data_IF_077354027182
#
_entry.id   IF_077354027182
#
_cell.length_a   1.000
_cell.length_b   1.000
_cell.length_c   1.000
_cell.angle_alpha   90.00
_cell.angle_beta   90.00
_cell.angle_gamma   90.00
#
_symmetry.space_group_name_H-M   'P 1'
#
loop_
_entity.id
_entity.type
_entity.pdbx_description
1 polymer ?
#
# COMPACT_ATOMS: atom_id res chain seq x y z
N UNK A 1 -9.12 -27.40 37.21
CA UNK A 1 -10.20 -27.13 36.90
C UNK A 1 -10.19 -25.64 36.06
N UNK A 2 -10.09 -25.80 35.21
CA UNK A 2 -10.08 -24.46 34.18
C UNK A 2 -11.46 -23.77 33.46
N UNK A 3 -12.04 -23.13 33.52
CA UNK A 3 -13.37 -22.77 32.99
C UNK A 3 -12.84 -21.53 31.88
N UNK A 4 -12.71 -22.06 30.65
CA UNK A 4 -12.85 -20.83 29.54
C UNK A 4 -13.84 -20.13 29.41
N UNK A 5 -13.91 -19.17 28.11
CA UNK A 5 -15.08 -18.16 28.45
C UNK A 5 -14.43 -16.54 28.64
N UNK A 6 -13.50 -16.37 27.45
CA UNK A 6 -14.28 -14.95 27.00
C UNK A 6 -13.86 -14.64 25.51
N UNK A 7 -14.72 -15.21 24.74
CA UNK A 7 -14.69 -14.61 23.35
C UNK A 7 -15.61 -13.75 22.97
N UNK A 8 -15.18 -12.90 22.12
CA UNK A 8 -15.87 -12.11 20.90
C UNK A 8 -15.84 -10.01 21.74
N UNK A 9 -15.01 -9.81 20.76
CA UNK A 9 -15.73 -8.40 20.07
C UNK A 9 -14.87 -8.38 19.26
N UNK A 10 -14.82 -8.70 17.71
CA UNK A 10 -14.53 -8.49 16.39
C UNK A 10 -15.69 -7.52 15.81
N UNK A 11 -15.45 -6.14 16.09
CA UNK A 11 -15.90 -4.97 15.53
C UNK A 11 -15.23 -4.65 14.08
N UNK A 12 -15.23 -5.02 12.86
CA UNK A 12 -14.98 -4.46 11.97
C UNK A 12 -16.21 -2.74 11.94
N UNK A 13 -14.88 -2.25 12.04
CA UNK A 13 -14.87 -0.75 11.84
C UNK A 13 -13.88 -0.26 10.75
N UNK A 14 -15.13 -0.46 9.20
CA UNK A 14 -14.53 -0.22 8.11
C UNK A 14 -15.77 1.15 8.02
N UNK A 15 -14.81 2.36 7.24
CA UNK A 15 -16.22 3.45 6.91
C UNK A 15 -16.17 4.64 7.81
N UNK A 16 -15.94 4.57 8.94
CA UNK A 16 -16.05 5.66 9.88
C UNK A 16 -14.66 5.84 10.06
N UNK A 17 -13.59 5.86 9.42
CA UNK A 17 -12.06 6.24 10.04
C UNK A 17 -12.25 7.72 10.93
N UNK A 18 -12.15 7.49 12.11
CA UNK A 18 -12.09 8.69 13.18
C UNK A 18 -11.34 9.95 12.61
N UNK A 19 -12.30 10.75 12.24
CA UNK A 19 -11.60 11.98 11.99
C UNK A 19 -10.73 12.45 12.76
N UNK A 20 -9.08 13.00 12.87
CA UNK A 20 -8.58 14.04 13.89
C UNK A 20 -9.06 14.74 14.53
N UNK A 21 -9.01 15.26 16.08
CA UNK A 21 -9.46 15.92 16.50
C UNK A 21 -8.31 17.39 16.78
N UNK A 22 -7.34 17.63 15.77
CA UNK A 22 -6.27 18.70 15.84
C UNK A 22 -7.51 20.02 15.56
N UNK A 23 -6.80 20.63 16.68
CA UNK A 23 -7.43 22.22 17.01
C UNK A 23 -6.45 23.26 16.83
N UNK A 24 -5.13 22.56 17.09
CA UNK A 24 -4.06 23.92 17.11
C UNK A 24 -2.75 22.83 16.90
N UNK A 25 -2.29 22.63 15.95
CA UNK A 25 -1.25 21.61 15.91
C UNK A 25 -0.89 21.42 14.54
N UNK A 26 0.48 21.42 13.58
CA UNK A 26 0.62 20.76 12.76
C UNK A 26 -0.15 19.67 12.90
N UNK A 27 -0.97 18.91 11.81
CA UNK A 27 -1.68 17.59 11.13
C UNK A 27 0.02 16.58 10.65
N UNK A 28 0.90 17.45 9.81
CA UNK A 28 2.34 16.78 10.49
C UNK A 28 2.91 16.22 11.49
N UNK A 29 2.26 15.44 12.40
CA UNK A 29 2.65 15.03 13.76
C UNK A 29 2.10 13.22 14.62
N UNK A 30 2.80 13.13 14.67
CA UNK A 30 2.19 11.50 15.57
C UNK A 30 1.13 11.82 16.43
N UNK A 31 1.41 13.09 16.59
CA UNK A 31 -0.29 13.41 18.01
C UNK A 31 -1.18 13.66 16.77
N UNK A 32 -1.21 13.48 15.40
CA UNK A 32 -2.34 13.80 14.74
C UNK A 32 -2.92 12.39 14.42
N UNK A 33 -3.95 11.61 14.97
CA UNK A 33 -4.40 10.46 14.25
C UNK A 33 -4.12 10.00 12.91
N UNK A 34 -4.48 11.02 12.30
CA UNK A 34 -4.38 10.64 10.73
C UNK A 34 -2.41 11.01 9.91
N UNK A 35 -1.98 11.23 10.51
CA UNK A 35 -0.62 11.24 10.15
C UNK A 35 -0.18 9.50 10.69
N UNK A 36 -0.23 9.68 11.82
CA UNK A 36 0.26 8.87 12.96
C UNK A 36 0.02 7.44 12.06
N UNK A 37 -1.45 7.03 11.05
CA UNK A 37 -1.31 6.14 10.56
C UNK A 37 -1.19 6.01 9.04
N UNK A 38 -0.11 6.76 8.62
CA UNK A 38 0.67 7.17 7.55
C UNK A 38 -0.73 8.00 6.81
N UNK A 39 -2.01 8.33 6.69
CA UNK A 39 -3.32 8.78 5.93
C UNK A 39 -3.18 10.04 5.85
N UNK A 40 -3.45 10.71 4.59
CA UNK A 40 -4.08 11.83 4.74
C UNK A 40 -5.23 12.60 5.56
N UNK A 41 -5.45 13.39 6.16
CA UNK A 41 -6.84 14.02 6.65
C UNK A 41 -8.03 14.06 5.98
N UNK A 42 -8.62 13.79 5.85
CA UNK A 42 -10.08 14.13 5.09
C UNK A 42 -10.53 15.60 4.91
N UNK A 43 -10.73 15.84 4.07
CA UNK A 43 -10.94 17.48 3.71
C UNK A 43 -12.00 18.39 5.05
N UNK A 44 -12.69 17.32 6.07
CA UNK A 44 -13.25 18.35 7.09
C UNK A 44 -12.62 17.99 8.15
N UNK A 45 -11.18 17.90 7.95
CA UNK A 45 -10.49 18.20 9.08
C UNK A 45 -10.64 19.27 9.97
N UNK A 46 -10.47 19.36 11.34
CA UNK A 46 -10.91 20.50 12.47
C UNK A 46 -9.92 21.21 12.44
N UNK A 47 -8.25 21.01 11.26
CA UNK A 47 -7.74 22.03 11.68
C UNK A 47 -7.40 22.94 10.36
N UNK A 48 -7.62 23.78 11.07
CA UNK A 48 -7.90 25.39 9.70
C UNK A 48 -6.43 25.48 8.98
N UNK A 49 -5.66 24.76 9.63
CA UNK A 49 -4.24 25.22 8.73
C UNK A 49 -3.56 23.34 8.43
N UNK A 50 -4.35 22.41 7.98
CA UNK A 50 -3.92 21.63 7.94
C UNK A 50 -2.96 21.16 7.13
N UNK A 51 -1.77 21.00 7.27
CA UNK A 51 -0.50 20.54 6.07
C UNK A 51 -0.60 19.10 6.11
N UNK A 52 -1.60 17.95 6.49
CA UNK A 52 -1.46 16.75 6.10
C UNK A 52 -2.56 16.31 4.95
N UNK A 53 -2.19 16.63 3.63
CA UNK A 53 -2.96 16.58 2.72
C UNK A 53 -2.08 16.51 1.11
N UNK A 54 -2.75 16.76 -0.01
CA UNK A 54 -2.16 16.44 -1.09
C UNK A 54 -1.31 17.19 -1.25
N UNK A 55 -1.96 18.91 -1.23
CA UNK A 55 -1.49 19.94 -1.82
C UNK A 55 0.00 20.19 -1.27
N UNK A 56 0.47 19.48 0.43
CA UNK A 56 2.14 19.63 0.75
C UNK A 56 2.74 18.27 0.88
N UNK A 57 2.27 17.99 -0.43
CA UNK A 57 2.78 16.14 -0.41
C UNK A 57 4.55 16.22 0.28
N UNK A 58 5.57 17.11 -0.45
CA UNK A 58 6.64 17.06 -0.44
C UNK A 58 6.67 17.43 1.13
N UNK A 59 6.44 18.90 1.49
CA UNK A 59 6.59 18.73 2.98
C UNK A 59 6.47 17.83 4.18
N UNK A 60 5.48 17.39 3.80
CA UNK A 60 4.63 15.82 4.68
C UNK A 60 5.83 14.77 4.40
N UNK A 61 6.20 14.50 2.88
CA UNK A 61 7.47 13.54 3.10
C UNK A 61 8.59 14.01 3.92
N UNK A 62 8.94 15.44 3.63
CA UNK A 62 10.33 15.52 4.53
C UNK A 62 10.27 14.98 6.25
N UNK A 63 8.99 15.58 6.76
CA UNK A 63 8.57 15.42 8.26
C UNK A 63 8.36 13.79 7.86
N UNK A 64 8.26 13.25 7.75
CA UNK A 64 8.26 11.66 7.33
C UNK A 64 9.59 10.67 7.46
N UNK A 65 10.36 11.50 6.77
CA UNK A 65 12.00 10.98 6.45
C UNK A 65 12.34 11.42 8.00
N UNK A 66 12.58 12.82 8.39
CA UNK A 66 13.14 13.31 9.74
C UNK A 66 12.40 12.44 10.57
N UNK A 67 11.25 11.89 11.04
CA UNK A 67 10.72 11.15 12.16
C UNK A 67 10.93 9.51 12.18
N UNK A 68 11.20 9.05 10.47
CA UNK A 68 11.26 8.04 10.68
C UNK A 68 13.20 7.57 10.56
N UNK A 69 13.77 8.78 10.87
CA UNK A 69 15.87 8.95 10.45
C UNK A 69 15.97 9.31 11.91
N UNK A 70 14.73 9.76 12.94
CA UNK A 70 15.07 9.94 14.47
C UNK A 70 14.91 8.70 15.08
N UNK A 71 13.63 8.21 14.72
CA UNK A 71 12.90 6.59 15.40
C UNK A 71 12.63 5.70 13.91
N UNK A 72 13.07 4.76 13.38
CA UNK A 72 12.93 3.88 12.60
C UNK A 72 11.43 2.97 12.85
N UNK A 73 10.39 2.99 14.39
CA UNK A 73 9.28 2.80 14.97
C UNK A 73 8.38 3.74 14.27
N UNK A 74 8.66 5.01 13.98
CA UNK A 74 7.98 5.88 14.51
C UNK A 74 6.03 6.13 13.96
N UNK A 75 6.26 5.05 12.76
CA UNK A 75 4.86 4.90 12.47
C UNK A 75 4.57 3.64 12.79
N UNK A 76 4.62 2.70 13.54
CA UNK A 76 4.20 1.76 14.30
C UNK A 76 3.64 1.62 15.29
N UNK A 77 2.66 1.99 15.60
CA UNK A 77 2.02 2.18 16.89
C UNK A 77 1.03 0.92 17.23
N UNK A 78 0.58 0.40 18.38
CA UNK A 78 0.21 -1.07 18.85
C UNK A 78 -0.98 -0.85 18.28
N UNK A 79 -1.63 0.32 17.48
CA UNK A 79 -3.44 0.16 17.05
C UNK A 79 -3.25 -0.11 15.69
N UNK A 80 -1.94 0.03 14.97
CA UNK A 80 -1.88 -0.30 13.62
C UNK A 80 -1.40 -1.49 13.07
N UNK A 81 -0.77 -2.43 14.00
CA UNK A 81 0.09 -3.87 14.13
C UNK A 81 -0.32 -4.60 14.94
N UNK A 82 -0.44 -5.87 14.61
CA UNK A 82 0.07 -6.69 15.51
C UNK A 82 0.93 -6.84 16.28
N UNK A 83 1.45 -7.57 17.46
CA UNK A 83 2.57 -7.71 17.91
C UNK A 83 3.51 -8.79 17.41
N UNK A 84 2.72 -9.29 16.72
CA UNK A 84 3.49 -10.45 15.34
C UNK A 84 4.13 -9.61 14.69
N UNK A 85 3.55 -8.81 14.20
CA UNK A 85 4.09 -7.34 13.12
C UNK A 85 5.08 -6.56 13.79
N UNK A 86 4.93 -6.11 14.91
CA UNK A 86 5.49 -5.02 15.38
C UNK A 86 7.16 -6.12 15.43
N UNK A 87 7.20 -6.95 16.14
CA UNK A 87 8.40 -8.41 16.52
C UNK A 87 8.71 -8.49 14.57
N UNK A 88 7.88 -8.76 13.83
CA UNK A 88 8.94 -9.07 12.49
C UNK A 88 9.27 -7.92 12.06
N UNK A 89 8.65 -6.58 12.26
CA UNK A 89 9.64 -5.01 11.88
C UNK A 89 10.39 -4.90 12.54
N UNK A 90 10.80 -5.52 14.16
CA UNK A 90 12.18 -4.72 14.83
C UNK A 90 12.82 -5.87 14.67
N UNK A 91 13.20 -6.74 14.42
CA UNK A 91 14.03 -8.01 13.80
C UNK A 91 14.54 -7.75 12.32
N UNK A 92 13.79 -7.00 10.96
CA UNK A 92 14.35 -6.78 9.90
C UNK A 92 14.92 -5.32 10.66
N UNK A 93 14.17 -4.26 11.29
CA UNK A 93 15.32 -3.27 11.93
C UNK A 93 16.76 -3.54 11.75
N UNK A 94 16.92 -4.42 12.65
CA UNK A 94 18.02 -5.04 13.70
C UNK A 94 19.02 -5.24 12.72
N UNK A 95 18.76 -6.34 11.92
CA UNK A 95 19.47 -6.84 10.22
C UNK A 95 19.92 -5.63 9.89
N UNK A 96 18.84 -5.04 9.31
CA UNK A 96 19.29 -3.84 8.55
C UNK A 96 20.40 -2.81 9.24
N UNK A 97 20.16 -2.35 10.42
CA UNK A 97 21.20 -1.72 11.24
C UNK A 97 22.80 -1.85 11.37
N UNK A 98 22.70 -3.53 11.22
CA UNK A 98 23.66 -4.24 11.57
C UNK A 98 24.88 -4.09 9.83
N UNK A 99 24.14 -3.59 9.11
CA UNK A 99 25.08 -3.63 7.69
C UNK A 99 25.40 -1.93 7.37
N UNK A 100 26.44 -1.96 6.82
CA UNK A 100 26.57 -0.17 5.92
C UNK A 100 26.09 -0.03 5.26
N UNK A 101 24.66 -0.24 5.21
CA UNK A 101 23.57 0.47 4.70
C UNK A 101 23.36 1.47 3.87
N UNK A 102 23.86 2.32 3.14
CA UNK A 102 23.66 3.38 2.31
C UNK A 102 22.06 3.98 3.17
N UNK A 103 21.91 5.46 3.89
CA UNK A 103 20.37 5.87 4.05
C UNK A 103 20.09 5.69 2.76
N UNK A 104 18.83 4.80 3.22
CA UNK A 104 17.26 5.01 2.19
C UNK A 104 17.37 6.05 1.13
N UNK A 105 17.76 6.67 0.27
CA UNK A 105 17.26 7.28 -0.70
C UNK A 105 15.76 6.92 -1.53
N UNK A 106 14.60 7.38 -0.97
CA UNK A 106 14.18 7.58 -2.03
C UNK A 106 14.01 8.36 -3.46
N UNK A 107 14.76 8.06 -4.54
CA UNK A 107 14.85 9.10 -5.73
C UNK A 107 13.15 8.69 -6.31
N UNK A 108 12.44 10.11 -6.35
CA UNK A 108 11.75 9.82 -7.36
C UNK A 108 12.17 9.09 -8.60
N UNK A 109 12.31 8.31 -8.84
CA UNK A 109 12.02 7.42 -9.92
C UNK A 109 11.01 7.06 -11.23
N UNK A 110 10.41 8.24 -11.78
CA UNK A 110 10.03 8.69 -12.78
C UNK A 110 10.19 7.83 -14.10
N UNK A 111 9.98 6.45 -13.97
CA UNK A 111 10.17 6.04 -14.92
C UNK A 111 9.54 6.20 -15.95
N UNK A 112 9.32 5.66 -17.19
CA UNK A 112 8.30 5.82 -18.81
C UNK A 112 8.02 4.80 -18.22
N UNK A 113 7.78 3.85 -17.41
CA UNK A 113 6.91 2.77 -17.51
C UNK A 113 6.06 3.22 -15.76
N UNK A 114 6.27 4.09 -14.97
CA UNK A 114 4.98 4.63 -14.11
C UNK A 114 3.78 5.16 -14.99
N UNK A 115 4.46 5.74 -15.87
CA UNK A 115 3.48 6.71 -16.80
C UNK A 115 2.32 5.65 -17.09
N UNK A 116 2.40 4.03 -17.27
CA UNK A 116 1.95 3.09 -17.77
C UNK A 116 0.51 2.64 -17.76
N UNK A 117 1.05 2.81 -15.35
CA UNK A 117 0.05 2.24 -14.85
C UNK A 117 -0.93 3.00 -14.21
N UNK A 118 -1.40 3.79 -15.03
CA UNK A 118 -2.76 4.79 -15.41
C UNK A 118 -3.90 3.65 -14.84
N UNK A 119 -4.70 4.26 -13.92
CA UNK A 119 -5.80 3.60 -13.74
C UNK A 119 -6.55 3.18 -14.54
N UNK A 120 -6.88 3.46 -15.73
CA UNK A 120 -7.54 3.04 -16.70
C UNK A 120 -6.80 1.99 -17.57
N UNK A 121 -5.35 1.71 -17.54
CA UNK A 121 -4.74 0.77 -17.73
C UNK A 121 -4.72 -0.22 -16.47
N UNK A 122 -5.21 -0.33 -15.95
CA UNK A 122 -5.04 -0.89 -14.39
C UNK A 122 -6.67 -1.99 -14.48
N UNK A 123 -7.76 -1.00 -14.57
CA UNK A 123 -9.02 -0.88 -14.49
C UNK A 123 -9.57 -1.91 -16.33
N UNK A 124 -8.79 -1.66 -17.18
CA UNK A 124 -9.13 -2.35 -18.18
C UNK A 124 -8.72 -3.71 -18.39
N UNK A 125 -6.96 -3.59 -17.69
CA UNK A 125 -6.77 -5.61 -17.86
C UNK A 125 -7.22 -5.88 -16.30
N UNK A 126 -8.37 -5.37 -15.60
CA UNK A 126 -8.76 -5.87 -14.23
C UNK A 126 -10.03 -6.65 -15.57
N UNK A 127 -10.68 -5.77 -16.26
CA UNK A 127 -11.57 -5.88 -17.09
C UNK A 127 -11.76 -7.28 -18.10
N UNK A 128 -10.20 -7.23 -18.55
CA UNK A 128 -9.78 -8.50 -19.50
C UNK A 128 -9.93 -9.81 -18.60
N UNK A 129 -8.98 -9.72 -17.99
CA UNK A 129 -8.91 -10.93 -17.48
C UNK A 129 -10.56 -11.73 -16.58
N UNK A 130 -11.06 -10.57 -16.21
CA UNK A 130 -13.00 -11.10 -16.31
C UNK A 130 -13.35 -11.66 -16.92
N UNK A 131 -12.96 -11.08 -18.66
CA UNK A 131 -13.46 -11.62 -19.00
C UNK A 131 -13.39 -13.19 -19.71
N UNK A 132 -12.42 -13.01 -19.77
CA UNK A 132 -11.12 -14.51 -19.68
C UNK A 132 -12.10 -15.36 -19.58
N UNK A 133 -11.89 -14.80 -17.86
CA UNK A 133 -12.66 -16.11 -16.72
C UNK A 133 -13.94 -16.64 -17.39
N UNK A 134 -14.48 -15.67 -17.37
CA UNK A 134 -16.11 -15.81 -17.83
C UNK A 134 -16.47 -16.59 -18.98
N UNK A 135 -15.81 -16.13 -20.44
CA UNK A 135 -16.04 -17.23 -21.36
C UNK A 135 -15.04 -18.43 -21.16
N UNK A 136 -14.47 -18.38 -20.40
CA UNK A 136 -13.75 -20.06 -20.23
C UNK A 136 -14.47 -21.41 -19.00
N UNK A 137 -15.20 -20.32 -18.70
CA UNK A 137 -16.63 -20.92 -17.44
C UNK A 137 -17.77 -21.86 -18.15
N UNK A 138 -17.82 -20.97 -19.48
CA UNK A 138 -19.54 -21.16 -19.98
C UNK A 138 -18.44 -22.91 -21.06
N UNK A 139 -17.38 -22.67 -20.92
CA UNK A 139 -16.69 -23.67 -22.22
C UNK A 139 -16.18 -24.80 -22.01
N UNK A 140 -16.03 -25.04 -20.41
CA UNK A 140 -15.12 -25.97 -19.51
C UNK A 140 -15.83 -27.08 -18.60
N UNK A 141 -15.06 -28.50 -18.54
CA UNK A 141 -15.50 -29.22 -17.22
C UNK A 141 -14.71 -28.92 -16.51
N UNK A 142 -15.05 -29.40 -15.15
CA UNK A 142 -14.66 -28.17 -13.54
C UNK A 142 -12.94 -28.98 -13.69
N UNK A 143 -12.51 -30.01 -14.02
CA UNK A 143 -11.41 -30.66 -13.40
C UNK A 143 -10.36 -30.13 -13.93
N UNK A 144 -10.16 -29.27 -15.22
CA UNK A 144 -9.22 -28.44 -16.20
C UNK A 144 -9.18 -27.05 -16.69
N UNK A 145 -10.62 -26.39 -15.89
CA UNK A 145 -10.78 -25.47 -16.01
C UNK A 145 -9.99 -24.26 -15.39
N UNK A 146 -9.20 -24.31 -14.21
CA UNK A 146 -8.60 -23.59 -13.34
C UNK A 146 -7.09 -23.48 -14.01
N UNK A 147 -6.33 -24.85 -14.12
CA UNK A 147 -5.38 -24.68 -14.88
C UNK A 147 -5.25 -24.42 -16.24
N UNK A 148 -6.32 -24.53 -17.16
CA UNK A 148 -6.58 -24.18 -18.16
C UNK A 148 -6.50 -22.56 -18.44
N UNK A 149 -7.53 -21.69 -17.58
CA UNK A 149 -7.17 -19.94 -17.34
C UNK A 149 -5.97 -19.62 -16.92
N UNK A 150 -5.68 -20.24 -15.84
CA UNK A 150 -3.78 -19.93 -15.31
C UNK A 150 -3.22 -19.94 -16.77
N UNK A 151 -3.27 -20.82 -17.53
CA UNK A 151 -1.96 -21.10 -18.64
C UNK A 151 -2.40 -19.70 -20.03
N UNK A 152 -3.48 -19.92 -19.90
CA UNK A 152 -4.35 -18.36 -20.91
C UNK A 152 -3.79 -17.48 -20.31
N UNK A 153 -3.94 -17.17 -18.99
CA UNK A 153 -3.73 -15.44 -18.60
C UNK A 153 -2.21 -15.24 -18.56
N UNK A 154 -1.40 -16.26 -17.97
CA UNK A 154 0.02 -16.35 -18.19
C UNK A 154 -0.11 -15.88 -19.01
N UNK A 155 -0.30 -16.82 -20.48
CA UNK A 155 0.64 -16.56 -22.30
C UNK A 155 0.53 -15.05 -22.54
N UNK A 156 -0.84 -14.47 -22.16
CA UNK A 156 -1.39 -13.08 -22.48
C UNK A 156 -0.75 -12.24 -22.08
N UNK A 157 -0.28 -12.38 -20.71
CA UNK A 157 0.63 -11.55 -19.73
C UNK A 157 2.11 -11.62 -20.57
N UNK A 158 2.40 -12.52 -20.89
CA UNK A 158 4.22 -12.47 -21.43
C UNK A 158 4.20 -12.17 -22.98
N UNK A 159 2.78 -12.31 -23.75
CA UNK A 159 2.63 -11.31 -24.95
C UNK A 159 2.53 -10.15 -24.74
N UNK A 160 2.30 -9.45 -23.50
CA UNK A 160 2.05 -7.87 -23.82
C UNK A 160 2.98 -7.44 -23.30
N UNK A 161 3.81 -8.35 -21.70
CA UNK A 161 5.10 -8.12 -21.43
C UNK A 161 6.18 -7.83 -22.98
N UNK A 162 5.96 -8.47 -23.91
CA UNK A 162 7.15 -9.17 -24.66
C UNK A 162 7.13 -7.89 -25.42
N UNK A 163 5.54 -7.47 -25.93
CA UNK A 163 5.60 -6.40 -27.08
C UNK A 163 5.87 -5.25 -26.04
N UNK A 164 5.60 -4.86 -24.84
CA UNK A 164 6.14 -3.64 -24.32
C UNK A 164 7.65 -3.25 -23.95
N UNK A 165 8.09 -4.77 -23.96
CA UNK A 165 10.24 -4.45 -23.90
C UNK A 165 10.44 -4.47 -25.14
N UNK A 166 9.85 -4.86 -26.14
CA UNK A 166 10.26 -4.15 -27.96
C UNK A 166 10.23 -3.07 -27.88
N UNK A 167 8.87 -2.08 -27.47
CA UNK A 167 8.26 -0.89 -27.58
C UNK A 167 9.58 -0.11 -26.70
N UNK A 168 10.15 -0.67 -25.83
CA UNK A 168 11.24 0.42 -25.16
C UNK A 168 12.52 -0.35 -25.55
N UNK A 169 12.45 -1.07 -26.28
CA UNK A 169 13.93 -1.33 -26.74
C UNK A 169 14.07 -0.34 -27.94
N UNK A 170 13.09 -0.45 -28.58
CA UNK A 170 12.90 0.32 -29.87
C UNK A 170 13.33 1.79 -30.08
N UNK A 171 13.04 2.90 -28.75
CA UNK A 171 13.02 3.91 -28.88
C UNK A 171 14.08 4.22 -27.44
N UNK A 172 15.06 3.71 -27.18
CA UNK A 172 16.61 3.38 -26.70
C UNK A 172 17.61 4.26 -27.74
#
# INVERSE_FOLDING_TARGET
>A
MSNPEHQANMISKSEEASLCNCTSGNCLSLECRCFRHGRLCKPNCPNPNCENNESHAEKRLAVMEELLSSNPMAFTGEDTLSQDECAAICNFAMLTTSVDAEKFRVEPKESHVSKLLAPDIVHQAIKTVMSSVNEDLDNSTPEAFEEKTENSIAQEFNSVLGTLIQHLQGHA
#
